data_IF_183582597261
#
_entry.id   IF_183582597261
#
_cell.length_a   1.000
_cell.length_b   1.000
_cell.length_c   1.000
_cell.angle_alpha   90.00
_cell.angle_beta   90.00
_cell.angle_gamma   90.00
#
_symmetry.space_group_name_H-M   'P 1'
#
loop_
_entity.id
_entity.type
_entity.pdbx_description
1 polymer ?
#
# COMPACT_ATOMS: atom_id res chain seq x y z
N UNK A 1 14.34 -50.94 -20.18
CA UNK A 1 15.24 -49.26 -19.64
C UNK A 1 14.29 -48.16 -20.52
N UNK A 2 12.98 -48.29 -20.93
CA UNK A 2 12.71 -46.80 -21.78
C UNK A 2 11.93 -46.67 -21.02
N UNK A 3 11.22 -46.59 -20.19
CA UNK A 3 10.15 -46.45 -18.91
C UNK A 3 10.62 -45.94 -17.57
N UNK A 4 11.68 -46.58 -17.04
CA UNK A 4 12.15 -46.19 -16.16
C UNK A 4 12.40 -44.33 -16.36
N UNK A 5 13.30 -44.34 -17.52
CA UNK A 5 13.77 -42.68 -17.78
C UNK A 5 12.11 -41.75 -17.65
N UNK A 6 11.17 -42.69 -18.63
CA UNK A 6 9.80 -41.62 -18.62
C UNK A 6 9.64 -41.10 -17.04
N UNK A 7 9.25 -41.88 -16.58
CA UNK A 7 8.95 -41.88 -14.70
C UNK A 7 10.42 -40.93 -13.62
N UNK A 8 11.35 -40.74 -14.24
CA UNK A 8 12.12 -40.13 -13.53
C UNK A 8 12.07 -39.03 -14.06
N UNK A 9 11.97 -38.49 -15.49
CA UNK A 9 11.63 -37.14 -15.78
C UNK A 9 10.08 -36.54 -15.83
N UNK A 10 9.64 -37.52 -14.95
CA UNK A 10 8.08 -36.81 -14.92
C UNK A 10 8.31 -36.47 -13.35
N UNK A 11 8.50 -37.09 -12.59
CA UNK A 11 9.02 -36.73 -10.75
C UNK A 11 10.35 -35.51 -10.96
N UNK A 12 11.08 -35.26 -11.52
CA UNK A 12 11.50 -34.37 -11.76
C UNK A 12 11.10 -32.58 -12.19
N UNK A 13 10.13 -33.06 -13.39
CA UNK A 13 8.94 -31.81 -13.61
C UNK A 13 8.18 -31.41 -12.80
N UNK A 14 7.64 -32.25 -11.63
CA UNK A 14 6.56 -32.30 -10.76
C UNK A 14 7.32 -31.48 -9.56
N UNK A 15 8.52 -31.79 -9.07
CA UNK A 15 9.19 -31.54 -8.22
C UNK A 15 9.94 -30.49 -8.34
N UNK A 16 9.96 -29.91 -9.57
CA UNK A 16 10.39 -28.67 -9.67
C UNK A 16 9.44 -27.66 -9.32
N UNK A 17 8.48 -28.19 -10.33
CA UNK A 17 7.15 -27.12 -10.63
C UNK A 17 6.57 -27.25 -8.99
N UNK A 18 6.45 -27.52 -7.97
CA UNK A 18 5.73 -27.54 -6.61
C UNK A 18 6.62 -25.97 -6.18
N UNK A 19 7.66 -26.17 -6.66
CA UNK A 19 8.65 -25.06 -5.44
C UNK A 19 8.32 -23.80 -5.81
N UNK A 20 7.86 -23.64 -6.99
CA UNK A 20 7.57 -22.12 -7.26
C UNK A 20 6.28 -21.73 -6.81
N UNK A 21 5.35 -22.59 -6.35
CA UNK A 21 4.45 -21.97 -5.17
C UNK A 21 4.47 -20.88 -4.59
N UNK A 22 5.13 -20.76 -3.35
CA UNK A 22 5.02 -19.96 -2.07
C UNK A 22 4.99 -18.38 -2.77
N UNK A 23 5.88 -18.03 -3.98
CA UNK A 23 6.26 -16.77 -4.18
C UNK A 23 5.26 -16.00 -4.58
N UNK A 24 3.92 -16.56 -5.86
CA UNK A 24 3.07 -16.16 -6.30
C UNK A 24 1.92 -15.75 -5.48
N UNK A 25 1.17 -16.40 -4.28
CA UNK A 25 1.02 -16.18 -3.33
C UNK A 25 1.37 -14.72 -2.22
N UNK A 26 2.49 -14.75 -2.36
CA UNK A 26 3.17 -13.69 -1.48
C UNK A 26 2.30 -12.58 -1.71
N UNK A 27 3.24 -12.39 -3.47
CA UNK A 27 2.93 -11.10 -4.50
C UNK A 27 1.29 -10.63 -3.84
N UNK A 28 0.56 -11.59 -4.47
CA UNK A 28 -1.12 -11.57 -4.27
C UNK A 28 -1.44 -10.74 -3.20
N UNK A 29 -1.11 -11.27 -1.88
CA UNK A 29 -1.04 -10.59 -0.64
C UNK A 29 -0.80 -9.35 -0.09
N UNK A 30 0.50 -9.07 -0.66
CA UNK A 30 1.09 -7.82 -0.44
C UNK A 30 0.63 -6.78 -0.99
N UNK A 31 0.13 -6.46 -2.32
CA UNK A 31 -1.21 -5.82 -2.72
C UNK A 31 -2.24 -5.42 -1.95
N UNK A 32 -3.18 -6.12 -1.41
CA UNK A 32 -3.81 -5.75 -0.64
C UNK A 32 -3.52 -5.34 0.70
N UNK A 33 -2.75 -5.55 1.10
CA UNK A 33 -2.46 -5.25 2.45
C UNK A 33 -2.40 -3.11 2.44
N UNK A 34 -1.48 -3.43 1.33
CA UNK A 34 -0.94 -2.01 0.47
C UNK A 34 -1.97 -1.07 0.14
N UNK A 35 -3.20 -1.47 -0.49
CA UNK A 35 -4.49 -0.88 -0.67
C UNK A 35 -5.21 -0.58 0.45
N UNK A 36 -5.39 -1.67 1.69
CA UNK A 36 -5.90 -1.18 3.01
C UNK A 36 -4.97 -0.17 3.79
N UNK A 37 -3.92 -0.48 3.52
CA UNK A 37 -2.71 0.87 4.64
C UNK A 37 -3.20 2.45 3.78
N UNK A 38 -3.18 2.18 2.52
CA UNK A 38 -3.55 3.78 2.07
C UNK A 38 -4.77 4.42 2.38
N UNK A 39 -6.00 2.92 2.04
CA UNK A 39 -7.41 3.26 2.58
C UNK A 39 -7.66 4.14 4.46
N UNK A 40 -6.85 3.14 4.93
CA UNK A 40 -6.81 3.72 6.36
C UNK A 40 -6.17 5.00 6.51
N UNK A 41 -5.03 5.66 5.83
CA UNK A 41 -4.33 6.34 6.14
C UNK A 41 -4.87 7.87 5.31
N UNK A 42 -6.04 7.76 4.19
CA UNK A 42 -7.03 8.36 3.78
C UNK A 42 -8.18 8.89 4.96
N UNK A 43 -8.84 7.47 5.07
CA UNK A 43 -9.68 8.12 6.88
C UNK A 43 -8.99 8.73 7.74
N UNK A 44 -7.74 8.39 8.06
CA UNK A 44 -7.03 9.28 9.62
C UNK A 44 -6.99 10.86 8.66
N UNK A 45 -6.46 10.85 7.82
CA UNK A 45 -6.70 11.94 7.24
C UNK A 45 -8.39 12.85 7.03
N UNK A 46 -9.02 12.28 7.15
CA UNK A 46 -10.66 12.54 6.99
C UNK A 46 -11.13 12.93 8.31
N UNK A 47 -10.75 12.13 9.36
CA UNK A 47 -10.86 12.16 10.77
C UNK A 47 -10.19 13.31 10.95
N UNK A 48 -8.73 13.87 10.90
CA UNK A 48 -7.82 14.72 11.06
C UNK A 48 -8.35 16.10 11.24
N UNK A 49 -8.49 16.60 9.79
CA UNK A 49 -9.55 17.60 8.87
C UNK A 49 -11.32 17.91 9.77
N UNK A 50 -11.56 16.99 10.34
CA UNK A 50 -12.85 17.35 11.02
C UNK A 50 -12.42 17.82 12.04
N UNK A 51 -11.57 16.65 13.08
CA UNK A 51 -10.45 17.85 14.22
C UNK A 51 -10.28 19.34 13.87
N UNK A 52 -9.55 19.46 13.28
CA UNK A 52 -9.25 20.81 12.73
C UNK A 52 -10.43 21.42 12.84
N UNK A 53 -11.56 21.09 12.27
CA UNK A 53 -12.59 22.20 12.26
C UNK A 53 -13.00 22.72 13.71
N UNK A 54 -13.13 21.58 14.38
CA UNK A 54 -13.42 21.91 16.34
C UNK A 54 -12.00 22.64 16.98
N UNK A 55 -10.98 22.37 16.20
CA UNK A 55 -10.07 23.58 16.65
C UNK A 55 -10.10 25.08 16.34
N UNK A 56 -10.63 25.47 15.04
CA UNK A 56 -10.64 26.32 14.28
C UNK A 56 -12.29 27.23 14.98
N UNK A 57 -13.20 26.45 15.46
CA UNK A 57 -14.23 26.80 16.17
C UNK A 57 -13.76 27.48 17.48
N UNK A 58 -13.05 26.63 18.37
CA UNK A 58 -12.64 26.78 19.29
C UNK A 58 -11.72 28.25 19.51
N UNK A 59 -10.83 28.61 18.17
CA UNK A 59 -10.06 29.48 18.48
C UNK A 59 -10.67 31.12 17.44
N UNK A 60 -11.88 30.73 17.25
CA UNK A 60 -12.68 31.85 17.05
C UNK A 60 -12.91 32.13 18.04
N UNK A 61 -13.74 31.18 18.98
CA UNK A 61 -14.12 32.11 20.58
C UNK A 61 -12.81 32.03 21.41
N UNK A 62 -11.67 31.88 21.48
CA UNK A 62 -10.83 32.38 22.38
C UNK A 62 -10.15 33.60 21.89
N UNK A 63 -9.69 33.59 21.03
CA UNK A 63 -8.43 34.26 19.89
C UNK A 63 -6.96 33.83 20.57
N UNK A 64 -6.40 32.90 21.20
CA UNK A 64 -5.53 31.92 21.86
C UNK A 64 -4.68 31.44 20.70
N UNK A 65 -3.16 32.20 20.80
CA UNK A 65 -2.00 32.29 19.72
C UNK A 65 -1.30 30.88 19.71
N UNK A 66 -1.72 29.79 20.66
CA UNK A 66 -1.18 28.84 20.93
C UNK A 66 -2.12 28.09 19.88
N UNK A 67 -3.69 27.41 20.18
CA UNK A 67 -4.55 26.96 19.42
C UNK A 67 -4.47 27.78 17.62
N UNK A 68 -4.03 28.98 17.30
CA UNK A 68 -3.65 29.13 16.09
C UNK A 68 -2.50 28.64 15.36
N UNK A 69 -1.68 28.23 16.14
CA UNK A 69 -0.34 27.46 15.78
C UNK A 69 -0.20 26.10 15.70
N UNK A 70 -0.93 25.55 16.55
CA UNK A 70 -1.63 24.24 16.88
C UNK A 70 -2.72 24.09 15.50
N UNK A 71 -3.37 24.76 14.92
CA UNK A 71 -4.13 24.80 13.42
C UNK A 71 -3.37 24.91 12.39
N UNK A 72 -1.62 26.16 12.78
CA UNK A 72 -0.84 25.58 11.00
C UNK A 72 -0.57 24.45 11.36
N UNK A 73 0.43 23.70 12.44
CA UNK A 73 0.92 22.59 12.27
C UNK A 73 -0.34 21.19 12.20
N UNK A 74 -1.03 21.38 12.46
CA UNK A 74 -2.45 20.39 11.72
C UNK A 74 -2.62 20.68 10.28
N UNK A 75 -2.27 21.10 9.84
CA UNK A 75 -2.97 21.78 8.36
C UNK A 75 -1.14 21.28 7.59
N UNK A 76 -0.07 21.41 8.28
CA UNK A 76 1.22 20.95 7.92
C UNK A 76 0.69 19.32 7.67
N UNK A 77 0.53 19.09 9.21
CA UNK A 77 0.41 17.53 8.79
C UNK A 77 -0.12 17.06 7.96
N UNK A 78 -1.74 17.56 7.96
CA UNK A 78 -2.17 17.30 6.24
C UNK A 78 -1.52 16.84 5.57
N UNK A 79 -0.75 18.11 4.78
CA UNK A 79 -0.59 18.74 3.61
C UNK A 79 0.48 16.97 3.34
N UNK A 80 1.32 16.65 4.76
CA UNK A 80 2.24 15.57 4.52
C UNK A 80 1.94 14.73 4.76
N UNK A 81 0.65 14.19 5.39
CA UNK A 81 0.03 12.89 5.12
C UNK A 81 -0.50 12.63 3.58
N UNK A 82 -1.16 13.95 3.14
CA UNK A 82 -1.29 13.58 1.44
C UNK A 82 -0.48 13.34 0.43
N UNK A 83 0.84 13.80 0.60
CA UNK A 83 1.98 13.71 -0.15
C UNK A 83 2.22 12.62 0.31
N UNK A 84 2.43 11.80 1.09
CA UNK A 84 2.77 10.22 1.79
C UNK A 84 1.83 9.28 1.07
N UNK A 85 0.36 9.73 0.96
CA UNK A 85 -0.41 8.43 0.34
C UNK A 85 -0.38 8.50 -1.23
N UNK A 86 0.09 9.55 -1.91
CA UNK A 86 0.15 10.12 -3.11
C UNK A 86 1.37 9.47 -3.52
N UNK A 87 2.72 9.16 -2.54
CA UNK A 87 3.77 8.44 -2.96
C UNK A 87 3.39 7.18 -2.88
N UNK A 88 2.63 6.58 -1.65
CA UNK A 88 2.08 5.29 -1.76
C UNK A 88 1.40 4.33 -3.21
N UNK A 89 0.33 5.97 -3.42
CA UNK A 89 -0.30 5.05 -4.53
C UNK A 89 0.69 4.77 -6.07
N UNK A 90 1.53 6.37 -6.08
CA UNK A 90 2.35 5.75 -7.45
C UNK A 90 3.30 4.64 -7.42
N UNK A 91 3.71 4.23 -5.98
CA UNK A 91 4.29 3.17 -5.85
C UNK A 91 3.66 1.81 -6.13
N UNK A 92 2.26 1.58 -5.05
CA UNK A 92 1.43 0.35 -5.81
C UNK A 92 1.56 0.14 -7.44
N UNK A 93 1.38 1.67 -7.96
CA UNK A 93 1.06 1.54 -9.53
C UNK A 93 2.40 1.20 -10.21
N UNK A 94 3.27 1.43 -10.08
CA UNK A 94 4.58 1.17 -10.24
C UNK A 94 4.84 -0.34 -10.00
N UNK A 95 4.03 -0.88 -8.78
CA UNK A 95 4.73 -2.72 -8.94
C UNK A 95 3.54 -3.33 -9.61
N UNK A 96 2.10 -2.81 -9.90
CA UNK A 96 1.64 -3.38 -10.86
C UNK A 96 1.61 -3.46 -12.26
N UNK A 97 2.48 -2.31 -12.54
CA UNK A 97 2.97 -2.33 -13.84
C UNK A 97 4.22 -2.88 -14.29
N UNK A 98 5.04 -3.53 -13.35
CA UNK A 98 6.42 -4.26 -13.85
C UNK A 98 6.06 -5.32 -13.64
N UNK A 99 4.76 -5.62 -13.05
CA UNK A 99 4.04 -7.11 -12.93
C UNK A 99 3.61 -7.86 -14.53
N UNK A 100 2.65 -6.53 -14.46
CA UNK A 100 2.18 -6.91 -16.18
C UNK A 100 2.79 -6.73 -17.40
N UNK A 101 4.16 -6.09 -17.21
CA UNK A 101 5.50 -6.19 -18.28
C UNK A 101 6.08 -7.83 -18.36
N UNK A 102 5.88 -8.70 -17.33
CA UNK A 102 6.70 -9.85 -16.68
C UNK A 102 5.46 -10.39 -17.53
N UNK A 103 4.33 -10.30 -17.82
CA UNK A 103 3.24 -11.54 -18.00
C UNK A 103 3.69 -11.16 -19.61
N UNK A 104 3.97 -10.10 -20.83
CA UNK A 104 3.88 -10.18 -22.08
C UNK A 104 4.93 -11.02 -23.02
N UNK A 105 6.10 -11.15 -22.02
CA UNK A 105 7.29 -11.90 -22.11
C UNK A 105 7.57 -13.08 -22.22
N UNK A 106 7.02 -14.04 -22.16
CA UNK A 106 6.30 -15.92 -21.92
C UNK A 106 5.42 -16.16 -22.88
#
# INVERSE_FOLDING_TARGET
MKHTWKMVMAVAILGVGLSLQPALSLAEKGEDHSQEVIKHAKEGVAHTKEAIKHIEESVKGTGDAHAKEALRHANEAIAHAEQSIAHAEMAAKKTMCCMEGKQEHK
#
